data_IF_340924929996
#
_entry.id   IF_340924929996
#
_cell.length_a   1.000
_cell.length_b   1.000
_cell.length_c   1.000
_cell.angle_alpha   90.00
_cell.angle_beta   90.00
_cell.angle_gamma   90.00
#
_symmetry.space_group_name_H-M   'P 1'
#
loop_
_entity.id
_entity.type
_entity.pdbx_description
1 polymer ?
#
# COMPACT_ATOMS: atom_id res chain seq x y z
N UNK A 1 30.98 34.26 -16.12
CA UNK A 1 29.72 34.06 -15.89
C UNK A 1 28.84 32.77 -15.40
N UNK A 2 28.19 32.19 -14.44
CA UNK A 2 28.34 31.19 -13.27
C UNK A 2 27.80 29.92 -13.98
N UNK A 3 28.63 29.09 -13.39
CA UNK A 3 28.18 27.36 -13.85
C UNK A 3 27.22 27.01 -13.54
N UNK A 4 26.47 26.24 -14.57
CA UNK A 4 25.83 25.54 -15.45
C UNK A 4 25.37 24.95 -13.89
N UNK A 5 24.86 25.05 -12.76
CA UNK A 5 24.59 24.29 -11.52
C UNK A 5 22.61 23.29 -12.59
N UNK A 6 23.28 22.01 -13.00
CA UNK A 6 21.57 21.22 -13.52
C UNK A 6 22.12 20.52 -11.52
N UNK A 7 20.16 21.55 -11.35
CA UNK A 7 20.01 20.99 -10.28
C UNK A 7 19.26 19.70 -11.46
N UNK A 8 19.74 18.94 -11.58
CA UNK A 8 18.86 17.49 -11.97
C UNK A 8 18.01 17.62 -10.49
N UNK A 9 16.92 18.28 -10.51
CA UNK A 9 15.82 17.51 -9.45
C UNK A 9 15.34 16.54 -10.37
N UNK A 10 15.55 14.84 -9.30
CA UNK A 10 15.42 14.08 -9.93
C UNK A 10 13.73 13.90 -9.92
N UNK A 11 13.34 13.79 -11.71
CA UNK A 11 11.92 13.90 -11.74
C UNK A 11 12.06 12.39 -11.40
N UNK A 12 11.58 11.45 -10.39
CA UNK A 12 11.31 10.04 -10.06
C UNK A 12 9.85 10.30 -10.73
N UNK A 13 9.58 10.34 -11.89
CA UNK A 13 8.16 9.87 -12.30
C UNK A 13 8.20 7.74 -11.94
N UNK A 14 8.65 7.93 -11.00
CA UNK A 14 8.38 6.45 -10.07
C UNK A 14 6.66 6.12 -10.81
N UNK A 15 6.48 5.38 -11.52
CA UNK A 15 5.89 4.53 -11.43
C UNK A 15 4.88 3.85 -10.53
N UNK A 16 3.87 4.09 -9.70
CA UNK A 16 3.04 3.32 -8.53
C UNK A 16 3.27 1.82 -8.72
N UNK A 17 4.22 1.13 -8.00
CA UNK A 17 4.26 -0.39 -8.06
C UNK A 17 3.23 -0.61 -7.43
N UNK A 18 2.93 -2.09 -7.78
CA UNK A 18 1.75 -2.75 -6.91
C UNK A 18 1.90 -4.50 -7.30
N UNK A 19 1.26 -4.88 -6.67
CA UNK A 19 1.16 -6.28 -6.59
C UNK A 19 -0.10 -6.44 -7.47
N UNK A 20 0.08 -7.54 -8.44
CA UNK A 20 -0.88 -8.20 -9.49
C UNK A 20 -1.31 -9.99 -9.18
N UNK A 21 -2.28 -10.27 -8.60
CA UNK A 21 -2.69 -11.53 -8.67
C UNK A 21 -4.41 -11.67 -8.44
N UNK A 22 -4.48 -13.19 -8.72
CA UNK A 22 -6.30 -13.32 -8.66
C UNK A 22 -6.00 -14.90 -8.44
N UNK A 23 -5.67 -14.82 -7.42
CA UNK A 23 -5.39 -16.59 -6.69
C UNK A 23 -6.41 -16.56 -5.17
N UNK A 24 -6.39 -18.07 -4.93
CA UNK A 24 -6.93 -18.35 -4.05
C UNK A 24 -5.68 -18.85 -2.70
N UNK A 25 -4.32 -18.55 -3.00
CA UNK A 25 -3.18 -19.21 -2.63
C UNK A 25 -2.65 -17.90 -1.62
N UNK A 26 -3.00 -16.86 -1.82
CA UNK A 26 -2.76 -15.49 -0.56
C UNK A 26 -1.45 -15.17 -1.17
N UNK A 27 -0.53 -15.98 -1.54
CA UNK A 27 0.80 -15.51 -1.88
C UNK A 27 0.81 -14.77 -3.11
N UNK A 28 1.34 -13.57 -3.42
CA UNK A 28 1.56 -12.65 -4.64
C UNK A 28 2.77 -12.27 -4.69
N UNK A 29 3.66 -12.52 -5.44
CA UNK A 29 4.97 -12.42 -5.52
C UNK A 29 5.09 -11.27 -6.79
N UNK A 30 4.26 -11.07 -7.68
CA UNK A 30 4.02 -10.58 -9.41
C UNK A 30 3.69 -9.20 -9.21
N UNK A 31 4.84 -8.45 -9.49
CA UNK A 31 4.65 -6.76 -9.07
C UNK A 31 5.08 -6.22 -10.54
N UNK A 32 3.46 -5.33 -11.10
CA UNK A 32 3.42 -4.80 -12.10
C UNK A 32 3.66 -3.12 -11.82
N UNK A 33 4.11 -1.91 -12.51
CA UNK A 33 4.22 -0.62 -12.67
C UNK A 33 2.91 -0.71 -13.24
N UNK A 34 2.21 0.35 -12.42
CA UNK A 34 0.77 1.44 -12.71
C UNK A 34 1.66 2.34 -13.63
N UNK A 35 0.60 2.67 -14.70
CA UNK A 35 1.13 3.78 -15.73
C UNK A 35 0.11 4.65 -15.49
N UNK A 36 -1.39 4.14 -15.41
CA UNK A 36 -2.17 5.71 -15.48
C UNK A 36 -3.12 5.78 -13.99
N UNK A 37 -2.64 4.29 -12.62
CA UNK A 37 -3.23 4.22 -11.62
C UNK A 37 -2.90 4.63 -10.69
N UNK A 38 -3.24 5.39 -9.42
CA UNK A 38 -2.38 6.30 -8.89
C UNK A 38 -2.47 5.58 -7.34
N UNK A 39 -2.78 4.31 -7.24
CA UNK A 39 -3.43 3.07 -6.15
C UNK A 39 -3.24 1.63 -6.49
N UNK A 40 -2.81 0.83 -5.32
CA UNK A 40 -3.24 -0.47 -5.42
C UNK A 40 -4.32 -0.59 -4.66
N UNK A 41 -5.00 -1.82 -5.38
CA UNK A 41 -5.85 -2.37 -5.33
C UNK A 41 -5.69 -3.67 -4.12
N UNK A 42 -6.24 -4.43 -3.16
CA UNK A 42 -6.48 -5.45 -2.28
C UNK A 42 -8.16 -5.65 -2.04
N UNK A 43 -8.27 -6.87 -2.76
CA UNK A 43 -9.52 -7.18 -2.95
C UNK A 43 -9.91 -8.74 -2.49
N UNK A 44 -10.29 -9.15 -0.80
CA UNK A 44 -10.75 -9.97 -0.47
C UNK A 44 -12.08 -10.53 -0.98
N UNK A 45 -12.16 -11.52 -1.43
CA UNK A 45 -14.01 -12.69 -1.15
C UNK A 45 -13.66 -13.06 0.18
N UNK A 46 -15.08 -13.40 0.51
CA UNK A 46 -15.51 -14.24 1.26
C UNK A 46 -14.83 -16.16 1.21
N UNK A 47 -15.06 -16.06 0.10
CA UNK A 47 -14.51 -17.37 -0.73
C UNK A 47 -13.28 -17.70 -0.46
N UNK A 48 -12.10 -17.03 0.13
CA UNK A 48 -10.43 -16.82 0.58
C UNK A 48 -9.97 -16.41 -1.26
N UNK A 49 -10.67 -15.72 -1.94
CA UNK A 49 -10.08 -15.75 -3.01
C UNK A 49 -9.31 -14.38 -3.13
N UNK A 50 -8.43 -13.61 -2.89
CA UNK A 50 -7.77 -12.20 -2.80
C UNK A 50 -7.08 -11.61 -4.43
N UNK A 51 -7.44 -10.69 -4.73
CA UNK A 51 -7.51 -9.92 -6.16
C UNK A 51 -6.74 -9.01 -5.28
N UNK A 52 -5.34 -8.33 -6.31
CA UNK A 52 -4.47 -7.57 -6.22
C UNK A 52 -4.11 -7.03 -7.59
N UNK A 53 -4.21 -5.46 -7.54
CA UNK A 53 -4.41 -4.81 -9.15
C UNK A 53 -3.42 -3.17 -8.96
N UNK A 54 -3.67 -2.71 -9.87
CA UNK A 54 -3.57 -1.18 -9.65
C UNK A 54 -4.59 -0.77 -10.21
N UNK A 55 -5.18 0.13 -9.36
CA UNK A 55 -6.63 1.27 -9.49
C UNK A 55 -6.47 2.51 -9.20
N UNK A 56 -7.37 3.25 -10.21
CA UNK A 56 -7.14 4.82 -9.43
C UNK A 56 -7.81 5.04 -8.15
N UNK A 57 -7.23 5.72 -7.41
CA UNK A 57 -7.94 6.15 -5.99
C UNK A 57 -9.67 6.86 -6.00
N UNK A 58 -10.10 7.28 -7.08
CA UNK A 58 -11.28 7.76 -7.34
C UNK A 58 -12.31 6.11 -8.23
N UNK A 59 -11.95 4.91 -8.49
CA UNK A 59 -11.98 4.10 -8.47
C UNK A 59 -12.33 3.48 -7.59
N UNK A 60 -11.85 3.67 -6.23
CA UNK A 60 -11.82 2.27 -5.07
C UNK A 60 -12.55 2.71 -4.03
N UNK A 61 -13.86 2.37 -5.15
CA UNK A 61 -15.43 2.72 -3.95
C UNK A 61 -16.32 1.52 -4.41
N UNK A 62 -16.60 1.06 -3.32
CA UNK A 62 -17.67 -0.39 -3.40
C UNK A 62 -18.91 -0.36 -5.08
N UNK A 63 -19.32 0.84 -4.95
CA UNK A 63 -19.99 0.61 -6.17
C UNK A 63 -19.39 0.54 -7.43
N UNK A 64 -18.27 0.98 -7.87
CA UNK A 64 -17.33 0.52 -8.70
C UNK A 64 -16.87 -0.17 -8.55
N UNK A 65 -16.15 -1.12 -7.24
CA UNK A 65 -15.46 -2.29 -6.91
C UNK A 65 -16.60 -3.43 -7.65
N UNK A 66 -17.96 -3.11 -7.25
CA UNK A 66 -18.99 -4.00 -7.26
C UNK A 66 -19.07 -4.45 -9.12
N UNK A 67 -19.34 -2.99 -9.67
CA UNK A 67 -19.61 -3.14 -11.47
C UNK A 67 -18.24 -3.92 -12.33
N UNK A 68 -17.21 -3.74 -11.20
CA UNK A 68 -15.85 -4.70 -12.43
C UNK A 68 -15.67 -6.02 -11.78
N UNK A 69 -16.15 -6.07 -10.33
CA UNK A 69 -16.29 -7.75 -10.07
C UNK A 69 -17.63 -8.24 -9.88
N UNK A 70 -18.35 -8.16 -10.76
CA UNK A 70 -19.71 -8.50 -10.49
C UNK A 70 -19.91 -10.11 -10.13
N UNK A 71 -18.52 -10.94 -10.02
CA UNK A 71 -18.75 -12.42 -10.00
C UNK A 71 -18.58 -12.45 -8.54
N UNK A 72 -18.25 -11.76 -7.47
CA UNK A 72 -18.12 -11.81 -6.27
C UNK A 72 -19.28 -10.67 -5.71
N UNK A 73 -19.60 -11.37 -4.90
CA UNK A 73 -21.35 -11.45 -4.01
C UNK A 73 -21.40 -10.28 -2.83
N UNK A 74 -19.93 -10.75 -1.76
CA UNK A 74 -19.54 -10.05 -0.89
C UNK A 74 -17.93 -9.49 -0.76
N UNK A 75 -17.29 -9.00 -0.61
CA UNK A 75 -16.07 -8.84 -0.63
C UNK A 75 -15.42 -7.56 0.26
N UNK A 76 -14.40 -7.45 0.78
CA UNK A 76 -13.48 -6.22 1.54
C UNK A 76 -12.30 -5.92 0.86
N UNK A 77 -12.33 -4.65 0.53
CA UNK A 77 -11.60 -4.39 0.02
C UNK A 77 -10.52 -2.91 0.57
N UNK A 78 -9.22 -2.64 0.21
CA UNK A 78 -8.27 -1.99 1.03
C UNK A 78 -7.58 -1.08 -0.56
N UNK A 79 -7.10 0.28 -0.13
CA UNK A 79 -6.09 0.92 -1.36
C UNK A 79 -5.65 2.04 -0.32
N UNK A 80 -4.09 1.66 -1.23
CA UNK A 80 -3.41 2.50 -0.71
C UNK A 80 -2.72 3.30 -1.86
N UNK A 81 -1.34 4.13 -1.59
CA UNK A 81 -0.54 5.21 -2.87
C UNK A 81 0.56 4.78 -2.65
N UNK A 82 0.89 4.07 -2.23
CA UNK A 82 2.84 3.43 -1.80
C UNK A 82 3.03 2.46 -2.59
N UNK A 83 4.37 2.61 -2.92
CA UNK A 83 5.02 1.28 -3.59
C UNK A 83 4.79 0.17 -2.66
N UNK A 84 4.25 -0.72 -3.55
CA UNK A 84 4.04 -2.37 -3.20
C UNK A 84 3.36 -2.41 -1.76
N UNK A 85 2.45 -1.36 -1.18
CA UNK A 85 1.73 -1.28 -0.32
C UNK A 85 0.46 -2.47 -0.14
N UNK A 86 0.09 -3.21 -1.15
CA UNK A 86 -0.58 -4.29 -0.99
C UNK A 86 -0.37 -5.46 -0.85
N UNK A 87 0.95 -5.49 -0.31
CA UNK A 87 1.58 -6.57 0.35
C UNK A 87 0.52 -7.94 0.91
N UNK A 88 0.87 -8.90 0.71
CA UNK A 88 0.07 -10.06 1.86
C UNK A 88 0.08 -9.73 3.43
N UNK A 89 1.22 -9.07 3.65
CA UNK A 89 1.11 -8.75 4.91
C UNK A 89 0.41 -8.09 5.11
N UNK A 90 -0.96 -7.56 5.40
CA UNK A 90 -1.89 -6.72 6.14
C UNK A 90 -1.30 -6.68 7.39
N UNK A 91 -0.40 -5.33 7.22
CA UNK A 91 0.21 -4.10 8.18
C UNK A 91 -1.39 -3.95 8.20
N UNK A 92 -2.33 -3.74 8.94
CA UNK A 92 -3.01 -3.29 10.17
C UNK A 92 -2.06 -2.10 10.32
N UNK A 93 -1.49 -1.00 9.74
CA UNK A 93 -1.24 0.29 10.58
C UNK A 93 -1.72 0.84 11.31
N UNK A 94 -1.85 -0.15 12.38
CA UNK A 94 -2.27 0.54 13.70
C UNK A 94 -1.37 1.51 14.48
N UNK A 95 -1.34 2.40 13.92
CA UNK A 95 -1.47 3.83 15.07
C UNK A 95 -0.40 3.93 15.64
N UNK A 96 0.74 4.96 15.38
CA UNK A 96 2.21 5.34 16.11
C UNK A 96 1.43 5.37 17.43
N UNK A 97 1.24 4.76 18.14
CA UNK A 97 0.93 4.93 19.83
C UNK A 97 2.34 4.39 20.67
N UNK A 98 3.11 3.66 20.33
CA UNK A 98 4.35 2.92 20.80
C UNK A 98 5.25 3.22 20.63
N UNK A 99 5.29 4.94 20.67
CA UNK A 99 6.58 5.72 20.95
C UNK A 99 6.59 6.68 21.92
N UNK A 100 5.90 6.82 22.88
CA UNK A 100 5.55 7.07 24.78
C UNK A 100 6.34 6.32 25.45
N UNK A 101 6.84 5.18 25.32
CA UNK A 101 6.93 4.47 26.57
C UNK A 101 8.88 4.58 26.79
N UNK A 102 9.31 5.18 26.20
CA UNK A 102 10.55 4.92 26.56
C UNK A 102 11.56 6.21 27.65
N UNK A 103 11.05 7.03 28.23
CA UNK A 103 11.66 7.89 29.22
C UNK A 103 11.45 8.21 30.59
N UNK A 104 11.52 6.73 31.08
CA UNK A 104 11.62 7.06 32.82
C UNK A 104 12.14 6.03 33.23
N UNK A 105 13.53 5.41 32.44
CA UNK A 105 14.36 4.76 33.36
C UNK A 105 15.46 5.64 33.69
N UNK A 106 15.72 6.69 33.18
CA UNK A 106 16.89 7.58 33.48
C UNK A 106 17.59 8.00 34.40
N UNK A 107 16.24 8.14 35.94
CA UNK A 107 16.54 8.51 37.43
C UNK A 107 17.36 7.05 37.72
N UNK A 108 17.63 6.37 37.86
CA UNK A 108 18.75 5.51 38.46
C UNK A 108 20.27 5.34 38.48
N UNK A 109 20.78 5.50 37.17
CA UNK A 109 22.00 5.75 37.26
C UNK A 109 22.92 7.35 37.77
N UNK A 110 22.21 8.08 38.51
CA UNK A 110 22.47 9.08 39.14
C UNK A 110 23.28 8.87 40.90
N UNK A 111 22.82 7.86 41.55
CA UNK A 111 23.10 7.40 42.56
C UNK A 111 24.30 6.02 42.70
N UNK A 112 25.13 6.05 41.91
CA UNK A 112 26.43 4.91 42.20
C UNK A 112 27.65 5.85 42.14
#
# INVERSE_FOLDING_TARGET
>A
VKKMKLFFLSLSLTALRCYKCSDYTGRCEKVQDCTYEDSCLTLSEKGGKTIRQCIRYTDCDISRLGLMFPSISSFTYRCCSSNLCNSSNAVTTTTPILALLGSLLTVWWSWM
#
